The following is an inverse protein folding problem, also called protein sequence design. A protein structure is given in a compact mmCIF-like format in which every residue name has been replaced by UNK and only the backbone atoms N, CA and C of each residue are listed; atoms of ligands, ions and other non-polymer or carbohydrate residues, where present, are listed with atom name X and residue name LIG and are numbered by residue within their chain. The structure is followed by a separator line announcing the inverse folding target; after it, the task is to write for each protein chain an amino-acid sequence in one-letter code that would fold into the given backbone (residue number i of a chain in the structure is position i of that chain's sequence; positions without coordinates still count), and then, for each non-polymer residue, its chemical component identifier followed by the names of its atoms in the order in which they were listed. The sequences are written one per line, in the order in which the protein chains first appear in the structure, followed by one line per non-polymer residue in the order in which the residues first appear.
data_IF_955317243524
#
_entry.id   IF_955317243524
#
_cell.length_a   1.000
_cell.length_b   1.000
_cell.length_c   1.000
_cell.angle_alpha   90.00
_cell.angle_beta   90.00
_cell.angle_gamma   90.00
#
_symmetry.space_group_name_H-M   'P 1'
#
loop_
_entity.id
_entity.type
_entity.pdbx_description
1 polymer ?
#
# COMPACT_ATOMS: atom_id res chain seq x y z
N UNK A 1 1.01 -21.28 4.81
CA UNK A 1 1.24 -20.44 5.97
C UNK A 1 2.21 -19.87 5.89
N UNK A 2 1.93 -18.40 6.27
CA UNK A 2 3.12 -17.35 6.37
C UNK A 2 3.51 -17.21 7.70
N UNK A 3 4.92 -18.22 8.73
CA UNK A 3 5.28 -18.23 9.37
C UNK A 3 5.37 -16.57 10.50
N UNK A 4 4.66 -15.81 9.79
CA UNK A 4 4.72 -14.36 10.34
C UNK A 4 4.32 -13.94 11.34
N UNK A 5 4.94 -13.41 12.61
CA UNK A 5 4.60 -12.83 13.52
C UNK A 5 4.65 -11.11 14.17
N UNK A 6 5.35 -10.70 12.53
CA UNK A 6 5.15 -8.90 12.45
C UNK A 6 5.34 -8.85 10.44
N UNK A 7 4.41 -7.89 10.67
CA UNK A 7 4.65 -7.23 9.00
C UNK A 7 5.00 -5.26 8.99
N UNK A 8 5.77 -5.50 8.85
CA UNK A 8 6.59 -3.51 8.53
C UNK A 8 6.33 -3.24 7.40
N UNK A 9 5.25 -1.78 7.64
CA UNK A 9 5.42 -1.16 5.98
C UNK A 9 5.83 0.37 6.15
N UNK A 10 5.42 1.52 5.00
CA UNK A 10 6.00 2.98 5.16
C UNK A 10 4.44 3.64 4.72
N UNK A 11 4.72 4.59 4.81
CA UNK A 11 3.58 5.80 4.45
C UNK A 11 3.62 6.98 4.97
N UNK A 12 2.75 7.72 4.32
CA UNK A 12 2.50 8.74 5.15
C UNK A 12 1.38 9.06 6.34
N UNK A 13 1.49 10.22 6.97
CA UNK A 13 0.31 10.46 8.33
C UNK A 13 -1.02 10.30 7.89
N UNK A 14 -1.14 10.01 6.65
CA UNK A 14 -2.80 9.78 6.04
C UNK A 14 -2.76 8.53 5.07
N UNK A 15 -1.64 7.69 5.40
CA UNK A 15 -1.64 6.51 4.85
C UNK A 15 -3.12 5.68 4.73
N UNK A 16 -3.80 5.69 3.90
CA UNK A 16 -4.51 4.45 3.92
C UNK A 16 -4.33 3.18 3.60
N UNK A 17 -2.74 3.05 2.85
CA UNK A 17 -2.58 1.27 2.91
C UNK A 17 -2.34 1.33 4.48
N UNK A 18 -1.30 2.05 5.04
CA UNK A 18 -1.16 1.73 6.52
C UNK A 18 -2.26 1.56 7.60
N UNK A 19 -3.74 1.99 7.12
CA UNK A 19 -4.47 1.64 7.56
C UNK A 19 -5.27 1.03 7.62
N UNK A 20 -5.30 0.47 7.00
CA UNK A 20 -5.79 -1.03 6.10
C UNK A 20 -4.59 -2.16 6.58
N UNK A 21 -3.38 -2.31 6.57
CA UNK A 21 -2.39 -3.23 7.66
C UNK A 21 -2.76 -2.92 8.67
N UNK A 22 -3.07 -2.19 9.47
CA UNK A 22 -2.75 -2.03 10.85
C UNK A 22 -4.32 -2.29 11.69
N UNK A 23 -5.41 -2.60 10.86
CA UNK A 23 -6.60 -3.25 10.93
C UNK A 23 -6.78 -4.76 10.81
N UNK A 24 -6.38 -4.67 9.12
CA UNK A 24 -5.77 -6.63 9.20
C UNK A 24 -4.85 -6.89 10.26
N UNK A 25 -3.75 -6.39 10.71
CA UNK A 25 -3.23 -6.75 11.73
C UNK A 25 -3.72 -7.22 13.10
N UNK A 26 -4.99 -6.15 13.33
CA UNK A 26 -5.30 -6.24 14.59
C UNK A 26 -6.30 -7.51 14.65
N UNK A 27 -7.02 -7.96 13.50
CA UNK A 27 -8.15 -8.35 13.30
C UNK A 27 -7.59 -10.40 13.24
N UNK A 28 -6.01 -10.40 12.58
CA UNK A 28 -5.84 -11.65 12.39
C UNK A 28 -4.75 -11.52 13.84
N UNK A 29 -4.64 -10.65 14.47
CA UNK A 29 -3.50 -10.95 15.57
C UNK A 29 -1.81 -10.61 15.54
N UNK A 30 -1.45 -10.30 14.10
CA UNK A 30 -0.70 -10.22 13.74
C UNK A 30 -0.02 -8.56 13.93
N UNK A 31 1.34 -8.54 14.45
CA UNK A 31 1.81 -7.12 14.74
C UNK A 31 2.34 -6.48 13.65
N UNK A 32 1.76 -5.26 13.44
CA UNK A 32 2.03 -4.57 12.56
C UNK A 32 3.02 -3.18 13.01
N UNK A 33 4.09 -2.46 12.09
CA UNK A 33 4.60 -1.31 12.07
C UNK A 33 4.83 -0.67 11.01
N UNK A 34 4.27 0.70 11.03
CA UNK A 34 4.47 1.91 10.13
C UNK A 34 5.81 2.65 10.17
N UNK A 35 6.61 2.51 9.41
CA UNK A 35 7.27 3.70 9.05
C UNK A 35 6.89 4.96 8.66
N UNK A 36 6.61 5.95 9.10
CA UNK A 36 5.76 7.24 8.98
C UNK A 36 6.40 8.02 8.59
N UNK A 37 6.07 8.93 7.18
CA UNK A 37 7.05 9.77 6.85
C UNK A 37 6.74 11.48 7.43
N UNK A 38 8.05 12.35 7.91
CA UNK A 38 8.10 13.35 8.98
C UNK A 38 8.08 13.50 9.78
N UNK A 39 7.62 14.65 10.94
CA UNK A 39 8.19 14.40 12.03
C UNK A 39 6.61 13.97 12.97
N UNK A 40 6.65 13.53 13.90
CA UNK A 40 5.48 13.21 15.10
C UNK A 40 4.65 14.74 15.24
N UNK A 41 3.33 14.65 14.84
CA UNK A 41 2.72 15.75 15.03
C UNK A 41 2.33 15.68 16.51
N UNK A 42 2.39 16.85 16.85
CA UNK A 42 1.83 17.72 18.02
C UNK A 42 0.65 16.59 18.63
N UNK A 43 -0.32 17.00 17.60
CA UNK A 43 -1.62 16.24 17.37
C UNK A 43 -1.91 15.01 16.50
N UNK A 44 -1.93 14.23 17.00
CA UNK A 44 -2.47 12.47 16.46
C UNK A 44 -4.03 12.76 15.16
N UNK A 45 -3.42 13.08 13.47
CA UNK A 45 -4.81 13.32 12.70
C UNK A 45 -5.49 11.69 13.32
N UNK A 46 -6.74 12.12 12.83
CA UNK A 46 -7.82 10.48 12.90
C UNK A 46 -7.31 9.12 12.26
N UNK A 47 -6.28 9.26 11.07
CA UNK A 47 -5.72 8.15 10.41
C UNK A 47 -4.62 7.37 11.76
N UNK A 48 -3.59 8.28 12.06
CA UNK A 48 -2.83 7.79 13.38
C UNK A 48 -2.90 7.48 14.26
N UNK A 49 -4.79 8.39 14.58
CA UNK A 49 -5.13 7.77 16.20
C UNK A 49 -5.31 6.29 16.19
N UNK A 50 -6.42 5.93 14.43
CA UNK A 50 -6.51 4.57 14.66
C UNK A 50 -5.34 3.46 14.25
N UNK A 51 -4.44 3.78 13.42
CA UNK A 51 -3.23 2.65 13.72
C UNK A 51 -3.06 2.75 15.16
N UNK A 52 -2.77 3.38 15.58
CA UNK A 52 -1.74 2.91 17.25
C UNK A 52 -3.36 2.13 18.21
N UNK A 53 -4.60 3.18 17.65
CA UNK A 53 -5.28 2.41 18.65
C UNK A 53 -5.75 0.65 18.34
N UNK A 54 -5.06 0.33 17.07
CA UNK A 54 -5.56 -1.21 16.10
C UNK A 54 -4.20 -1.66 17.00
N UNK A 55 -3.12 -1.18 17.44
CA UNK A 55 -2.29 -1.60 17.89
C UNK A 55 -0.65 -1.74 17.06
N UNK A 56 -0.87 -0.88 16.20
CA UNK A 56 0.45 -0.60 15.25
C UNK A 56 1.26 0.12 15.90
N UNK A 57 2.91 -0.26 16.19
CA UNK A 57 4.03 0.56 15.97
C UNK A 57 4.50 1.52 15.30
N UNK A 58 4.23 2.38 15.16
CA UNK A 58 4.46 3.69 14.50
C UNK A 58 6.11 4.00 14.83
N UNK A 59 6.61 4.61 13.96
CA UNK A 59 8.21 5.07 13.52
C UNK A 59 7.89 6.53 13.41
N UNK A 60 8.61 7.66 12.80
CA UNK A 60 8.90 8.22 12.20
C UNK A 60 9.88 8.64 11.85
N UNK A 61 9.89 8.92 9.95
CA UNK A 61 10.98 8.75 9.90
C UNK A 61 11.24 9.94 8.89
N UNK A 62 12.48 10.82 8.54
CA UNK A 62 13.06 11.53 7.82
C UNK A 62 12.58 11.40 6.35
N UNK A 63 12.28 12.54 5.61
CA UNK A 63 12.30 12.47 4.42
C UNK A 63 13.34 11.62 3.33
N UNK A 64 14.36 11.68 3.98
CA UNK A 64 15.78 11.43 3.07
C UNK A 64 15.41 9.73 3.65
N UNK A 65 15.28 9.15 4.43
CA UNK A 65 15.18 7.78 5.11
C UNK A 65 13.65 7.27 4.16
N UNK A 66 12.23 7.68 4.30
CA UNK A 66 11.71 7.66 3.58
C UNK A 66 11.91 7.39 2.13
N UNK A 67 12.76 8.12 1.34
CA UNK A 67 13.21 7.49 -0.05
C UNK A 67 14.11 6.85 0.25
N UNK A 68 14.92 5.98 1.00
CA UNK A 68 15.42 4.88 1.11
C UNK A 68 14.90 3.97 1.00
N UNK A 69 13.73 3.68 1.89
CA UNK A 69 13.07 2.97 2.35
C UNK A 69 12.04 2.67 1.16
N UNK A 70 12.21 3.00 -0.16
CA UNK A 70 11.70 2.76 -1.41
C UNK A 70 12.59 1.95 -2.26
N UNK A 71 13.77 1.51 -2.09
CA UNK A 71 14.34 0.79 -2.51
C UNK A 71 14.48 -0.64 -2.10
N UNK A 72 13.92 -0.97 -1.14
CA UNK A 72 13.68 -2.30 -0.61
C UNK A 72 12.73 -2.65 -1.19
N UNK A 73 12.61 -3.42 -2.36
CA UNK A 73 11.41 -4.61 -3.21
C UNK A 73 10.92 -5.51 -2.64
N UNK A 74 11.75 -6.36 -1.38
CA UNK A 74 11.64 -7.78 -1.54
C UNK A 74 11.11 -7.62 0.04
N UNK A 75 10.52 -8.81 0.41
CA UNK A 75 9.92 -8.67 1.37
C UNK A 75 10.90 -9.02 2.68
N UNK A 76 11.97 -9.50 2.61
CA UNK A 76 13.15 -9.56 3.30
C UNK A 76 14.15 -8.01 2.86
N UNK A 77 14.25 -7.34 2.58
CA UNK A 77 15.23 -6.44 2.04
C UNK A 77 15.01 -5.20 2.94
N UNK A 78 14.98 -5.23 4.10
CA UNK A 78 14.79 -4.31 4.91
C UNK A 78 16.25 -4.23 5.87
N UNK A 79 16.69 -3.24 5.85
CA UNK A 79 17.83 -3.68 7.02
C UNK A 79 17.38 -4.21 8.30
N UNK A 80 17.86 -5.13 8.84
CA UNK A 80 17.67 -5.70 10.26
C UNK A 80 16.37 -6.25 10.41
N UNK A 81 15.91 -6.65 9.22
CA UNK A 81 14.74 -7.64 8.90
C UNK A 81 14.68 -8.89 9.98
N UNK A 82 14.07 -9.39 10.42
CA UNK A 82 14.61 -10.64 10.92
C UNK A 82 13.64 -12.38 10.75
N UNK A 83 13.89 -13.09 11.09
CA UNK A 83 13.34 -14.20 10.53
C UNK A 83 11.62 -14.19 10.81
N UNK A 84 10.70 -14.04 10.09
CA UNK A 84 9.54 -14.34 10.30
C UNK A 84 8.50 -12.84 10.20
N UNK A 85 9.46 -11.77 10.60
CA UNK A 85 9.45 -10.03 9.84
C UNK A 85 8.92 -10.51 8.14
N UNK A 86 8.44 -9.01 8.05
CA UNK A 86 7.45 -9.59 6.58
C UNK A 86 7.73 -7.39 6.31
N UNK A 87 8.41 -7.13 5.09
CA UNK A 87 8.69 -5.97 4.29
C UNK A 87 7.71 -5.77 3.59
N UNK A 88 6.57 -4.86 3.50
CA UNK A 88 5.54 -4.59 2.58
C UNK A 88 5.82 -2.76 2.13
N UNK A 89 5.71 -2.63 0.90
CA UNK A 89 6.41 -1.56 0.09
C UNK A 89 5.30 -0.71 0.48
N UNK A 90 5.19 0.57 -0.26
CA UNK A 90 4.59 1.58 -0.02
C UNK A 90 3.33 1.08 -0.82
N UNK A 91 2.16 1.21 -0.36
CA UNK A 91 1.26 0.92 -1.27
C UNK A 91 0.96 -0.35 -1.57
N UNK A 92 1.34 -1.00 -0.76
CA UNK A 92 1.25 -2.54 -1.08
C UNK A 92 2.23 -3.34 -2.69
N UNK A 93 2.60 -2.31 -3.11
CA UNK A 93 3.06 -2.69 -4.44
C UNK A 93 4.23 -3.85 -4.69
N UNK A 94 3.64 -5.27 -4.75
CA UNK A 94 4.21 -6.36 -5.03
C UNK A 94 3.03 -7.08 -5.81
N UNK A 95 4.40 -7.87 -6.99
CA UNK A 95 3.06 -9.25 -7.60
C UNK A 95 1.78 -9.65 -7.43
N UNK A 96 2.01 -10.05 -6.05
CA UNK A 96 0.44 -10.55 -5.08
C UNK A 96 -0.41 -9.52 -4.93
N UNK A 97 -0.35 -8.27 -4.87
CA UNK A 97 -1.14 -7.40 -5.17
C UNK A 97 -1.89 -7.07 -6.40
N UNK A 98 -1.36 -7.25 -7.50
CA UNK A 98 -1.58 -7.51 -8.83
C UNK A 98 -2.90 -8.11 -8.72
N UNK A 99 -2.66 -9.55 -8.38
CA UNK A 99 -3.31 -10.58 -8.28
C UNK A 99 -4.78 -9.64 -7.27
N UNK A 100 -4.79 -9.89 -6.18
CA UNK A 100 -5.39 -9.10 -5.20
C UNK A 100 -6.68 -8.43 -5.41
N UNK A 101 -6.01 -7.30 -6.59
CA UNK A 101 -6.67 -6.41 -7.52
C UNK A 101 -7.29 -7.35 -8.45
N UNK A 102 -7.03 -8.40 -9.47
CA UNK A 102 -7.62 -8.76 -10.73
C UNK A 102 -8.72 -9.48 -9.93
N UNK A 103 -8.24 -9.96 -9.10
CA UNK A 103 -9.65 -11.02 -8.35
C UNK A 103 -10.71 -10.26 -7.88
N UNK A 104 -11.26 -8.85 -7.22
CA UNK A 104 -11.59 -7.83 -7.31
C UNK A 104 -12.26 -7.22 -8.73
N UNK A 105 -11.94 -7.48 -9.43
CA UNK A 105 -12.57 -7.08 -10.81
C UNK A 105 -13.43 -8.24 -11.25
N UNK A 106 -13.45 -9.58 -10.81
CA UNK A 106 -13.98 -11.01 -11.00
C UNK A 106 -15.48 -10.31 -9.68
N UNK A 107 -15.09 -9.85 -8.73
CA UNK A 107 -16.63 -9.66 -7.89
C UNK A 107 -17.55 -8.21 -8.46
N UNK A 108 -17.21 -7.39 -9.35
CA UNK A 108 -17.88 -7.24 -9.95
C UNK A 108 -19.34 -7.78 -10.63
N UNK A 109 -20.67 -8.00 -10.20
CA UNK A 109 -21.57 -8.23 -10.17
C UNK A 109 -22.49 -7.41 -10.96
N UNK A 110 -21.75 -6.23 -11.70
CA UNK A 110 -22.43 -5.15 -12.77
C UNK A 110 -21.60 -5.10 -13.90
N UNK A 111 -22.76 -5.00 -15.17
CA UNK A 111 -21.98 -4.74 -16.26
C UNK A 111 -21.87 -3.02 -16.68
N UNK A 112 -20.36 -2.72 -16.83
CA UNK A 112 -19.66 -1.74 -17.15
C UNK A 112 -19.25 -1.28 -17.97
N UNK A 113 -19.50 -0.38 -18.81
CA UNK A 113 -18.30 0.45 -19.99
C UNK A 113 -16.84 1.12 -19.37
N UNK A 114 -17.06 1.73 -18.22
CA UNK A 114 -16.16 2.64 -17.87
C UNK A 114 -15.59 2.82 -16.16
N UNK A 115 -14.24 2.11 -16.21
CA UNK A 115 -13.97 2.33 -14.61
C UNK A 115 -13.09 3.25 -14.50
N UNK A 116 -13.41 4.19 -13.28
CA UNK A 116 -12.29 5.01 -12.88
C UNK A 116 -11.77 5.38 -11.76
N UNK A 117 -10.15 4.82 -11.14
CA UNK A 117 -9.16 4.52 -10.30
C UNK A 117 -8.87 6.18 -9.95
N UNK A 118 -8.35 6.61 -8.77
CA UNK A 118 -7.63 7.46 -8.53
C UNK A 118 -6.12 6.58 -8.14
N UNK A 119 -5.03 7.36 -8.93
CA UNK A 119 -4.13 6.66 -8.82
C UNK A 119 -2.94 7.53 -7.68
N UNK A 120 -2.37 6.44 -6.76
CA UNK A 120 -1.21 7.33 -6.24
C UNK A 120 0.40 6.48 -6.54
N UNK A 121 0.52 4.87 -6.27
CA UNK A 121 1.67 4.28 -6.96
C UNK A 121 0.60 3.52 -8.24
N UNK A 122 -0.17 3.74 -9.11
CA UNK A 122 -0.67 3.05 -9.71
C UNK A 122 -0.79 1.52 -9.78
N UNK A 123 -0.41 1.15 -8.99
CA UNK A 123 -0.30 -0.53 -8.36
C UNK A 123 -1.95 -0.86 -8.78
N UNK A 124 -2.81 -0.52 -8.15
CA UNK A 124 -4.28 -0.83 -8.52
C UNK A 124 -4.82 -0.95 -9.51
N UNK A 125 -4.60 0.01 -10.60
CA UNK A 125 -5.15 0.47 -11.64
C UNK A 125 -4.32 -0.25 -12.84
N UNK A 126 -2.88 -1.39 -12.83
CA UNK A 126 -2.46 -1.81 -13.17
C UNK A 126 -3.18 -3.13 -13.10
N UNK A 127 -3.72 -3.54 -11.78
CA UNK A 127 -4.30 -4.75 -11.78
C UNK A 127 -5.74 -4.62 -12.49
N UNK A 128 -6.28 -3.53 -12.49
CA UNK A 128 -7.79 -3.59 -13.19
C UNK A 128 -7.42 -4.08 -14.72
N UNK A 129 -6.73 -2.98 -15.70
CA UNK A 129 -6.07 -3.12 -16.51
C UNK A 129 -5.84 -4.72 -16.84
N UNK A 130 -5.10 -5.58 -16.05
CA UNK A 130 -4.73 -6.74 -16.33
C UNK A 130 -5.80 -7.48 -16.44
N UNK A 131 -6.88 -7.44 -15.45
CA UNK A 131 -8.12 -8.29 -15.37
C UNK A 131 -9.83 -7.85 -16.21
N UNK A 132 -9.87 -6.61 -17.12
CA UNK A 132 -10.93 -6.35 -17.57
C UNK A 132 -11.09 -6.48 -18.81
N UNK A 133 -12.10 -6.88 -19.15
CA UNK A 133 -12.02 -7.02 -20.98
C UNK A 133 -11.46 -6.14 -21.60
N UNK A 134 -11.50 -6.21 -22.99
CA UNK A 134 -10.72 -5.56 -24.19
C UNK A 134 -11.91 -4.75 -24.55
N UNK A 135 -13.05 -4.84 -24.03
CA UNK A 135 -13.89 -3.92 -24.27
C UNK A 135 -14.15 -2.78 -23.26
N UNK A 136 -13.78 -3.04 -22.11
CA UNK A 136 -13.69 -2.00 -21.34
C UNK A 136 -12.32 -0.83 -20.80
N UNK A 137 -13.05 0.19 -20.70
CA UNK A 137 -12.26 1.76 -20.70
C UNK A 137 -12.13 2.02 -19.08
N UNK A 138 -10.49 1.77 -19.06
CA UNK A 138 -9.91 2.24 -17.50
C UNK A 138 -9.61 3.34 -17.51
N UNK A 139 -10.08 4.32 -16.87
CA UNK A 139 -8.85 5.57 -16.37
C UNK A 139 -8.60 5.70 -15.08
N UNK A 140 -7.68 6.63 -15.11
CA UNK A 140 -6.67 6.72 -14.01
C UNK A 140 -6.26 8.46 -13.93
N UNK A 141 -7.14 8.36 -12.57
CA UNK A 141 -6.67 9.66 -12.07
C UNK A 141 -5.60 10.12 -11.11
N UNK A 142 -4.57 10.77 -11.20
CA UNK A 142 -3.52 10.98 -10.72
C UNK A 142 -3.97 11.82 -9.12
N UNK A 143 -3.51 11.03 -7.69
CA UNK A 143 -4.52 11.98 -6.43
C UNK A 143 -2.85 13.02 -6.42
N UNK A 144 -1.72 12.67 -6.93
CA UNK A 144 -0.22 13.56 -6.66
C UNK A 144 -0.15 14.30 -7.79
N UNK A 145 0.43 15.17 -7.06
CA UNK A 145 1.31 16.84 -7.87
C UNK A 145 2.67 15.88 -8.66
N UNK A 146 2.48 16.31 -10.13
CA UNK A 146 3.55 15.36 -10.96
C UNK A 146 3.92 14.39 -10.81
N UNK A 147 2.25 13.61 -11.77
CA UNK A 147 2.28 12.41 -11.99
C UNK A 147 2.95 12.04 -13.10
N UNK A 148 3.87 12.43 -14.25
CA UNK A 148 4.11 11.89 -14.96
C UNK A 148 5.18 10.71 -15.24
N UNK A 149 5.17 10.20 -13.72
CA UNK A 149 5.89 8.93 -13.61
C UNK A 149 4.76 7.70 -13.91
N UNK A 150 3.82 8.39 -13.26
CA UNK A 150 2.31 6.99 -13.31
C UNK A 150 2.38 6.09 -15.15
N UNK A 151 2.55 6.79 -15.91
CA UNK A 151 2.44 6.37 -17.49
C UNK A 151 3.19 5.32 -17.29
N UNK A 152 4.70 5.23 -16.96
CA UNK A 152 5.44 4.53 -17.10
C UNK A 152 4.98 3.02 -16.35
N UNK A 153 4.38 3.28 -15.14
CA UNK A 153 4.05 2.14 -14.32
C UNK A 153 2.92 1.46 -14.65
N UNK A 154 2.11 1.65 -15.50
CA UNK A 154 1.09 1.12 -16.22
C UNK A 154 0.98 0.42 -17.67
N UNK A 155 1.86 0.91 -17.99
CA UNK A 155 2.69 0.09 -19.43
C UNK A 155 3.75 -0.69 -18.77
N UNK A 156 3.59 -1.67 -17.85
CA UNK A 156 4.52 -2.98 -17.85
C UNK A 156 3.26 -4.20 -17.95
#
# INVERSE_FOLDING_TARGET
SLKTHKIISMGGAYSNHLHALAYTGQMLGIKTQGLIRGEQPEVVNPTLSDLFSWGMEGSFVSRSEYRQLRTYKAYDSLPDIQSGEYWLPEGGAMDLALQGVAELVDELDLDYDVLCVPCGTATTLAGIISAVSEETQVLGFSALKGAGFLSAEVSQ
#
